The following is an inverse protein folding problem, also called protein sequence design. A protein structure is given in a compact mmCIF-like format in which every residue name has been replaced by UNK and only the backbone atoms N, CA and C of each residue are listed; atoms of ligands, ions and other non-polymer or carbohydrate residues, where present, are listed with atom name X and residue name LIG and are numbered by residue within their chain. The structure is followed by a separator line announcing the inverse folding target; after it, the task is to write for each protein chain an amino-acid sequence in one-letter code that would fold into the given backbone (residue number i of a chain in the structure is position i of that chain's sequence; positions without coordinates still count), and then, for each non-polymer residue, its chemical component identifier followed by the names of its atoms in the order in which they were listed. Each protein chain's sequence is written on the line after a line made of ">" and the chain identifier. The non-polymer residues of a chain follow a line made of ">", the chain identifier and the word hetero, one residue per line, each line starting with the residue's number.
data_IF_387333184362
#
_entry.id   IF_387333184362
#
_cell.length_a   1.000
_cell.length_b   1.000
_cell.length_c   1.000
_cell.angle_alpha   90.00
_cell.angle_beta   90.00
_cell.angle_gamma   90.00
#
_symmetry.space_group_name_H-M   'P 1'
#
loop_
_entity.id
_entity.type
_entity.pdbx_description
1 polymer ?
#
# COMPACT_ATOMS: atom_id res chain seq x y z
N UNK A 1 0.85 24.64 -2.45
CA UNK A 1 0.13 23.70 -1.42
C UNK A 1 0.86 22.16 -1.59
N UNK A 2 1.60 21.89 -0.42
CA UNK A 2 3.02 20.68 -0.18
C UNK A 2 1.79 19.56 -0.26
N UNK A 3 0.56 18.91 -0.74
CA UNK A 3 0.19 17.88 -1.04
C UNK A 3 0.79 16.98 -2.02
N UNK A 4 0.78 15.74 -1.06
CA UNK A 4 1.58 14.32 -1.79
C UNK A 4 1.06 14.32 -2.85
N UNK A 5 1.54 13.99 -3.53
CA UNK A 5 1.19 13.32 -4.99
C UNK A 5 1.18 11.85 -4.92
N UNK A 6 0.14 11.42 -5.28
CA UNK A 6 -0.34 10.31 -5.50
C UNK A 6 -0.07 9.39 -6.97
N UNK A 7 0.00 10.20 -7.53
CA UNK A 7 0.27 9.63 -9.07
C UNK A 7 1.07 8.29 -9.13
N UNK A 8 1.99 8.04 -8.49
CA UNK A 8 2.54 7.02 -8.24
C UNK A 8 2.35 5.88 -7.99
N UNK A 9 1.41 5.86 -6.69
CA UNK A 9 0.24 5.02 -6.03
C UNK A 9 -0.65 4.51 -7.17
N UNK A 10 -1.45 5.36 -7.36
CA UNK A 10 -2.68 5.46 -8.21
C UNK A 10 -1.86 4.63 -9.44
N UNK A 11 -1.07 4.73 -10.47
CA UNK A 11 -0.56 3.66 -11.27
C UNK A 11 -0.26 2.41 -10.71
N UNK A 12 0.54 2.26 -9.43
CA UNK A 12 0.40 1.14 -9.47
C UNK A 12 -0.58 0.63 -8.75
N UNK A 13 -1.58 0.74 -8.03
CA UNK A 13 -2.91 0.78 -7.75
C UNK A 13 -4.17 0.10 -9.41
N UNK A 14 -3.99 1.25 -10.02
CA UNK A 14 -4.44 0.50 -11.89
C UNK A 14 -3.45 -0.97 -12.38
N UNK A 15 -2.50 -0.43 -12.22
CA UNK A 15 -1.91 -2.03 -12.39
C UNK A 15 -2.33 -2.90 -11.74
N UNK A 16 -1.96 -3.33 -10.55
CA UNK A 16 -2.64 -4.11 -9.72
C UNK A 16 -3.83 -4.46 -10.24
N UNK A 17 -5.00 -3.95 -10.18
CA UNK A 17 -5.82 -3.85 -10.84
C UNK A 17 -6.17 -5.10 -11.80
N UNK A 18 -5.33 -4.66 -13.12
CA UNK A 18 -5.53 -5.00 -14.22
C UNK A 18 -5.12 -6.75 -14.04
N UNK A 19 -3.74 -6.90 -13.09
CA UNK A 19 -3.23 -7.96 -13.11
C UNK A 19 -4.09 -9.11 -11.99
N UNK A 20 -5.26 -8.30 -11.47
CA UNK A 20 -5.64 -9.10 -10.47
C UNK A 20 -6.23 -10.68 -10.82
N UNK A 21 -5.37 -11.61 -9.71
CA UNK A 21 -6.43 -12.83 -10.09
C UNK A 21 -6.63 -13.76 -8.52
N UNK A 22 -7.44 -14.01 -8.62
CA UNK A 22 -8.19 -14.91 -7.19
C UNK A 22 -7.78 -13.79 -5.86
N UNK A 23 -7.75 -14.18 -4.96
CA UNK A 23 -7.55 -13.62 -3.70
C UNK A 23 -5.95 -13.35 -3.07
N UNK A 24 -5.78 -12.14 -3.10
CA UNK A 24 -4.66 -11.02 -2.70
C UNK A 24 -4.55 -10.51 -1.60
N UNK A 25 -3.28 -9.95 -0.61
CA UNK A 25 -3.33 -8.84 0.31
C UNK A 25 -2.17 -7.53 -1.25
N UNK A 26 -2.53 -5.99 -0.28
CA UNK A 26 -2.21 -5.55 -1.15
C UNK A 26 -1.32 -4.69 -0.09
N UNK A 27 0.33 -4.60 -0.12
CA UNK A 27 0.52 -3.82 1.60
C UNK A 27 1.28 -2.33 0.77
N UNK A 28 0.66 -1.20 1.79
CA UNK A 28 0.94 0.12 1.45
C UNK A 28 2.35 0.04 2.37
N UNK A 29 3.64 0.25 1.75
CA UNK A 29 4.68 0.45 2.51
C UNK A 29 5.41 1.93 2.33
N UNK A 30 4.95 2.73 1.35
CA UNK A 30 5.58 3.70 1.04
C UNK A 30 4.82 4.53 2.42
N UNK A 31 6.00 5.73 2.53
CA UNK A 31 5.24 7.25 3.59
C UNK A 31 4.20 7.76 2.38
N UNK A 32 3.14 7.37 3.06
CA UNK A 32 1.80 8.13 2.26
C UNK A 32 1.19 8.54 3.64
N UNK A 33 0.14 9.57 2.84
CA UNK A 33 -0.96 10.64 3.80
C UNK A 33 -1.87 9.41 4.20
N UNK A 34 -2.43 9.53 5.43
CA UNK A 34 -3.82 8.99 5.97
C UNK A 34 -4.83 8.96 4.89
N UNK A 35 -5.21 7.69 5.04
CA UNK A 35 -6.53 7.60 3.99
C UNK A 35 -6.04 7.05 2.71
N UNK A 36 -4.61 6.83 2.26
CA UNK A 36 -4.27 6.52 1.41
C UNK A 36 -4.19 5.05 1.01
N UNK A 37 -4.41 3.83 2.09
CA UNK A 37 -5.13 2.84 1.95
C UNK A 37 -6.24 2.58 1.00
N UNK A 38 -7.02 3.71 1.54
CA UNK A 38 -9.10 3.44 1.41
C UNK A 38 -9.12 4.23 -0.49
N UNK A 39 -7.86 5.23 -0.89
CA UNK A 39 -7.27 5.42 -1.97
C UNK A 39 -7.40 4.31 -2.73
N UNK A 40 -6.20 3.65 -2.46
CA UNK A 40 -5.46 2.02 -3.20
C UNK A 40 -7.04 1.27 -3.22
N UNK A 41 -7.65 1.04 -2.40
CA UNK A 41 -8.68 0.29 -2.69
C UNK A 41 -10.00 0.49 -3.52
N UNK A 42 -10.48 1.77 -3.19
CA UNK A 42 -11.60 2.28 -4.36
C UNK A 42 -10.76 2.57 -5.59
N UNK A 43 -9.41 2.70 -5.83
CA UNK A 43 -8.95 2.54 -7.14
C UNK A 43 -8.95 1.60 -8.06
N UNK A 44 -8.57 0.56 -7.39
CA UNK A 44 -9.09 -1.07 -7.63
C UNK A 44 -10.25 -1.49 -7.89
N UNK A 45 -11.04 -1.11 -6.94
CA UNK A 45 -12.51 -1.74 -7.01
C UNK A 45 -13.34 -0.91 -8.36
N UNK A 46 -13.07 -0.08 -8.33
CA UNK A 46 -13.40 1.06 -9.42
C UNK A 46 -13.13 0.37 -10.78
N UNK A 47 -12.16 -0.03 -11.11
CA UNK A 47 -11.69 -0.89 -12.12
C UNK A 47 -11.84 -2.70 -12.34
N UNK A 48 -12.09 -3.01 -11.18
CA UNK A 48 -12.88 -4.62 -11.24
C UNK A 48 -14.17 -4.18 -11.24
N UNK A 49 -15.03 -3.02 -11.30
CA UNK A 49 -16.61 -3.56 -11.13
C UNK A 49 -16.62 -3.84 -9.89
N UNK A 50 -16.49 -4.14 -8.41
CA UNK A 50 -16.46 -4.80 -7.59
C UNK A 50 -16.34 -6.31 -7.72
N UNK A 51 -15.53 -6.55 -8.57
CA UNK A 51 -15.51 -8.17 -8.29
C UNK A 51 -14.16 -8.50 -8.34
N UNK A 52 -13.22 -9.19 -7.27
CA UNK A 52 -12.67 -9.85 -6.82
C UNK A 52 -12.42 -9.75 -5.33
N UNK A 53 -11.99 -10.67 -4.44
CA UNK A 53 -11.80 -10.87 -3.35
C UNK A 53 -9.98 -10.20 -2.59
N UNK A 54 -9.73 -8.99 -2.34
CA UNK A 54 -8.31 -8.68 -2.51
C UNK A 54 -8.76 -7.84 -0.27
N UNK A 55 -7.32 -7.90 0.51
CA UNK A 55 -7.32 -6.65 1.11
C UNK A 55 -5.84 -5.96 0.83
N UNK A 56 -6.52 -4.37 1.40
CA UNK A 56 -5.52 -3.54 1.65
C UNK A 56 -5.05 -3.45 3.10
N UNK A 57 -3.49 -3.20 3.43
CA UNK A 57 -2.88 -3.32 4.42
C UNK A 57 -1.58 -2.00 4.58
N UNK A 58 -1.25 -1.34 5.75
CA UNK A 58 -0.45 -0.51 5.97
C UNK A 58 0.89 -0.89 6.49
N UNK A 59 1.95 -1.07 5.58
CA UNK A 59 2.75 -1.41 6.55
C UNK A 59 3.93 -0.68 6.44
N UNK A 60 4.27 0.66 7.20
CA UNK A 60 5.05 1.67 7.14
C UNK A 60 6.25 1.49 7.39
N UNK A 61 7.39 1.97 6.74
CA UNK A 61 8.74 1.78 6.85
C UNK A 61 9.33 2.53 7.86
N UNK A 62 10.26 2.19 8.44
CA UNK A 62 11.03 3.35 9.31
C UNK A 62 12.81 3.01 8.84
N UNK A 63 13.29 2.56 7.80
CA UNK A 63 14.72 2.60 7.31
C UNK A 63 15.44 3.95 7.18
N UNK A 64 16.35 3.99 7.64
CA UNK A 64 17.57 5.07 7.27
C UNK A 64 18.20 4.77 6.23
N UNK A 65 18.92 5.86 5.58
CA UNK A 65 20.03 6.14 4.81
C UNK A 65 20.96 5.18 5.72
N UNK A 66 21.50 4.29 4.41
CA UNK A 66 23.28 3.38 5.43
C UNK A 66 22.70 2.39 5.87
N UNK A 67 21.43 2.63 6.27
CA UNK A 67 21.46 1.00 7.51
C UNK A 67 20.00 0.70 7.62
N UNK A 68 19.87 0.54 6.35
CA UNK A 68 18.55 0.05 5.64
C UNK A 68 18.46 -1.82 5.68
N UNK A 69 19.39 -2.55 5.28
CA UNK A 69 19.64 -3.30 5.49
C UNK A 69 19.24 -4.04 6.92
N UNK A 70 20.37 -3.21 8.42
CA UNK A 70 20.02 -3.83 9.30
C UNK A 70 18.78 -3.30 9.74
N UNK A 71 18.28 -2.26 9.95
CA UNK A 71 16.65 -1.61 10.07
C UNK A 71 15.70 -2.97 9.84
N UNK A 72 16.00 -3.65 8.81
CA UNK A 72 15.31 -4.69 8.05
C UNK A 72 14.73 -5.60 9.20
N UNK A 73 16.04 -5.77 9.15
CA UNK A 73 16.10 -7.26 9.91
C UNK A 73 16.64 -7.39 11.43
N UNK A 74 16.54 -6.12 11.72
CA UNK A 74 16.53 -5.68 13.49
C UNK A 74 15.30 -4.80 13.55
N UNK A 75 14.81 -4.79 13.13
CA UNK A 75 13.62 -3.56 13.55
C UNK A 75 12.97 -3.14 14.97
N UNK A 76 13.27 -2.26 15.66
CA UNK A 76 12.52 -1.94 16.96
C UNK A 76 11.35 -2.22 17.21
N UNK A 77 10.40 -2.04 16.20
CA UNK A 77 8.92 -2.58 15.87
C UNK A 77 8.54 -3.03 14.38
N UNK A 78 7.70 -3.62 14.00
CA UNK A 78 6.76 -3.90 12.89
C UNK A 78 5.52 -2.79 12.96
N UNK A 79 5.18 -2.25 12.35
CA UNK A 79 3.84 -1.57 12.48
C UNK A 79 2.81 -2.03 11.37
N UNK A 80 1.44 -2.83 11.40
CA UNK A 80 0.81 -3.12 10.55
C UNK A 80 -0.51 -2.59 10.65
N UNK A 81 -1.24 -1.93 9.79
CA UNK A 81 -2.45 -1.07 9.92
C UNK A 81 -3.43 -2.03 8.77
N UNK A 82 -4.67 -3.01 9.75
CA UNK A 82 -5.53 -3.70 9.17
C UNK A 82 -6.85 -3.12 9.20
N UNK A 83 -7.97 -3.45 8.72
CA UNK A 83 -9.56 -3.55 8.91
C UNK A 83 -10.25 -4.10 9.09
N UNK A 84 -9.58 -5.17 10.03
CA UNK A 84 -10.11 -6.28 10.18
C UNK A 84 -10.94 -6.60 11.35
#
# INVERSE_FOLDING_TARGET
>A
NGRTDLSQVESAAKEIAHALNGHKIIVNKSTVPVGTGDFVRRTIENIRGGNGTFDVVSNPEFLREGQAIRDTLQPDRIIIGTSS
#
